data_IF_134419267983
#
_entry.id   IF_134419267983
#
_cell.length_a   1.000
_cell.length_b   1.000
_cell.length_c   1.000
_cell.angle_alpha   90.00
_cell.angle_beta   90.00
_cell.angle_gamma   90.00
#
_symmetry.space_group_name_H-M   'P 1'
#
loop_
_entity.id
_entity.type
_entity.pdbx_description
1 polymer ?
#
# COMPACT_ATOMS: atom_id res chain seq x y z
N UNK A 1 -59.58 -67.56 -55.74
CA UNK A 1 -58.61 -68.40 -56.00
C UNK A 1 -57.81 -68.57 -54.80
N UNK A 2 -58.07 -69.68 -53.41
CA UNK A 2 -56.84 -70.01 -52.62
C UNK A 2 -55.95 -69.32 -52.12
N UNK A 3 -55.21 -69.30 -51.08
CA UNK A 3 -55.51 -69.48 -49.76
C UNK A 3 -54.53 -69.29 -48.73
N UNK A 4 -54.72 -69.72 -47.73
CA UNK A 4 -53.96 -69.28 -46.03
C UNK A 4 -52.89 -68.74 -46.10
N UNK A 5 -52.07 -68.63 -44.97
CA UNK A 5 -50.81 -68.71 -44.20
C UNK A 5 -49.92 -67.82 -44.04
N UNK A 6 -49.59 -67.13 -42.47
CA UNK A 6 -48.55 -66.84 -41.78
C UNK A 6 -47.99 -67.86 -41.63
N UNK A 7 -46.64 -67.90 -40.92
CA UNK A 7 -45.84 -67.38 -39.72
C UNK A 7 -44.29 -67.04 -40.10
N UNK A 8 -44.08 -66.18 -38.72
CA UNK A 8 -42.92 -66.39 -38.28
C UNK A 8 -41.46 -65.90 -38.40
N UNK A 9 -40.71 -65.54 -37.60
CA UNK A 9 -39.07 -65.76 -37.40
C UNK A 9 -38.25 -64.86 -38.16
N UNK A 10 -37.40 -64.42 -38.21
CA UNK A 10 -35.94 -64.01 -37.22
C UNK A 10 -34.99 -62.66 -36.93
N UNK A 11 -34.78 -62.22 -36.09
CA UNK A 11 -33.50 -61.84 -35.85
C UNK A 11 -32.98 -60.69 -36.83
N UNK A 12 -33.10 -59.54 -36.40
CA UNK A 12 -32.32 -58.13 -36.62
C UNK A 12 -31.79 -57.45 -35.59
N UNK A 13 -30.09 -57.42 -35.43
CA UNK A 13 -29.39 -56.46 -34.47
C UNK A 13 -29.43 -54.90 -34.70
N UNK A 14 -29.96 -53.71 -33.83
CA UNK A 14 -29.90 -52.61 -33.94
C UNK A 14 -28.42 -52.41 -34.33
N UNK A 15 -27.91 -51.70 -35.20
CA UNK A 15 -27.26 -50.84 -35.42
C UNK A 15 -26.25 -49.80 -35.15
N UNK A 16 -25.32 -49.65 -34.77
CA UNK A 16 -24.55 -48.27 -33.73
C UNK A 16 -24.85 -47.07 -34.20
N UNK A 17 -25.23 -46.33 -32.77
CA UNK A 17 -26.05 -44.70 -32.71
C UNK A 17 -24.39 -44.35 -33.02
N UNK A 18 -24.59 -42.75 -34.11
CA UNK A 18 -23.62 -42.63 -34.65
C UNK A 18 -22.88 -41.27 -33.01
N UNK A 19 -22.26 -40.98 -33.77
CA UNK A 19 -21.68 -39.89 -32.56
C UNK A 19 -22.08 -38.65 -32.69
N UNK A 20 -22.40 -38.04 -31.31
CA UNK A 20 -23.09 -36.69 -31.35
C UNK A 20 -21.69 -36.18 -30.32
N UNK A 21 -21.14 -35.00 -31.24
CA UNK A 21 -20.07 -33.84 -30.34
C UNK A 21 -20.47 -33.31 -29.01
N UNK A 22 -21.77 -33.80 -28.43
CA UNK A 22 -22.10 -33.24 -27.08
C UNK A 22 -22.11 -34.39 -26.04
N UNK A 23 -21.41 -35.08 -25.48
CA UNK A 23 -21.39 -35.90 -24.62
C UNK A 23 -21.40 -35.29 -22.77
N UNK A 24 -22.76 -35.11 -22.17
CA UNK A 24 -22.97 -34.52 -21.34
C UNK A 24 -23.22 -36.08 -20.22
N UNK A 25 -21.96 -36.21 -20.11
CA UNK A 25 -22.28 -37.21 -18.18
C UNK A 25 -22.29 -36.61 -17.32
N UNK A 26 -24.01 -36.73 -16.63
CA UNK A 26 -24.14 -35.90 -15.81
C UNK A 26 -23.74 -36.43 -14.26
N UNK A 27 -22.33 -35.79 -13.87
CA UNK A 27 -21.88 -35.87 -12.18
C UNK A 27 -22.87 -36.21 -11.63
N UNK A 28 -23.80 -37.08 -10.79
CA UNK A 28 -24.51 -36.92 -9.38
C UNK A 28 -23.34 -36.43 -8.57
N UNK A 29 -22.75 -35.55 -7.65
CA UNK A 29 -21.80 -35.05 -6.19
C UNK A 29 -22.67 -36.16 -5.21
N UNK A 30 -22.40 -37.32 -4.89
CA UNK A 30 -22.52 -38.42 -3.95
C UNK A 30 -21.79 -37.91 -2.60
N UNK A 31 -22.23 -37.14 -1.96
CA UNK A 31 -22.01 -37.08 -0.64
C UNK A 31 -21.08 -37.95 0.15
N UNK A 32 -19.74 -38.74 -0.23
CA UNK A 32 -19.06 -40.19 0.41
C UNK A 32 -18.62 -39.57 2.11
N UNK A 33 -18.98 -40.62 2.70
CA UNK A 33 -19.06 -40.28 4.04
C UNK A 33 -17.37 -40.51 4.84
N UNK A 34 -17.21 -39.34 5.39
CA UNK A 34 -15.66 -38.96 5.92
C UNK A 34 -15.59 -40.48 7.48
N UNK A 35 -14.76 -41.25 7.07
CA UNK A 35 -14.31 -42.34 8.25
C UNK A 35 -14.05 -41.69 9.58
N UNK A 36 -15.48 -42.01 10.30
CA UNK A 36 -15.44 -42.44 12.36
C UNK A 36 -14.36 -42.34 12.74
N UNK A 37 -13.35 -41.57 13.21
CA UNK A 37 -13.31 -42.06 14.32
C UNK A 37 -14.13 -41.85 15.30
N UNK A 38 -14.23 -43.31 15.74
CA UNK A 38 -16.01 -43.38 16.51
C UNK A 38 -14.69 -43.72 18.25
N UNK A 39 -16.17 -42.53 19.43
CA UNK A 39 -16.04 -42.98 20.43
C UNK A 39 -15.30 -41.59 21.37
N UNK A 40 -16.89 -41.14 21.43
CA UNK A 40 -16.85 -40.67 23.03
C UNK A 40 -18.43 -40.05 22.65
N UNK A 41 -19.50 -41.06 23.33
CA UNK A 41 -20.99 -40.53 23.81
C UNK A 41 -21.88 -40.14 22.75
N UNK A 42 -22.93 -41.00 22.30
CA UNK A 42 -24.03 -40.49 21.75
C UNK A 42 -24.95 -39.91 22.36
N UNK A 43 -25.32 -38.56 21.94
CA UNK A 43 -26.36 -37.93 22.14
C UNK A 43 -27.50 -37.55 20.95
N UNK A 44 -28.13 -38.71 20.47
CA UNK A 44 -29.22 -38.48 19.80
C UNK A 44 -29.69 -37.27 19.71
N UNK A 45 -29.19 -36.19 18.93
CA UNK A 45 -30.34 -35.39 19.01
C UNK A 45 -31.55 -35.48 17.57
N UNK A 46 -32.50 -36.25 18.32
CA UNK A 46 -33.79 -36.45 17.51
C UNK A 46 -34.25 -34.81 17.07
N UNK A 47 -33.94 -33.98 16.08
CA UNK A 47 -34.40 -33.09 15.54
C UNK A 47 -35.64 -32.75 14.73
N UNK A 48 -35.66 -34.37 14.10
CA UNK A 48 -37.01 -34.22 13.36
C UNK A 48 -37.99 -35.34 13.88
N UNK A 49 -38.46 -35.79 15.40
CA UNK A 49 -39.45 -35.95 15.89
C UNK A 49 -40.64 -35.44 16.26
N UNK A 50 -41.58 -35.39 15.67
CA UNK A 50 -42.81 -34.54 16.07
C UNK A 50 -43.16 -34.49 17.04
N UNK A 51 -42.69 -35.46 18.58
CA UNK A 51 -42.47 -35.00 20.23
C UNK A 51 -41.91 -34.03 20.61
N UNK A 52 -40.79 -33.53 19.81
CA UNK A 52 -39.91 -33.42 20.58
C UNK A 52 -40.01 -31.30 20.04
N UNK A 53 -41.16 -31.23 19.21
CA UNK A 53 -41.20 -30.16 19.77
C UNK A 53 -41.76 -29.33 20.33
N UNK A 54 -42.65 -30.41 21.31
CA UNK A 54 -43.31 -29.86 22.64
C UNK A 54 -42.84 -30.04 23.93
N UNK A 55 -41.29 -30.10 23.94
CA UNK A 55 -40.32 -29.85 25.02
C UNK A 55 -38.96 -28.97 25.03
N UNK A 56 -39.43 -28.74 23.78
CA UNK A 56 -38.36 -27.57 24.05
C UNK A 56 -38.43 -26.39 24.36
N UNK A 57 -38.30 -26.04 25.50
CA UNK A 57 -38.70 -24.82 26.49
C UNK A 57 -37.49 -23.82 26.04
N UNK A 58 -36.06 -24.15 25.65
CA UNK A 58 -35.32 -23.56 24.93
C UNK A 58 -36.19 -22.77 23.50
N UNK A 59 -36.71 -22.28 23.35
CA UNK A 59 -36.98 -21.63 21.85
C UNK A 59 -35.64 -21.38 21.18
N UNK A 60 -35.59 -21.85 19.82
CA UNK A 60 -33.98 -21.59 19.28
C UNK A 60 -33.66 -20.19 19.06
N UNK A 61 -33.21 -19.17 18.96
CA UNK A 61 -32.42 -17.93 19.23
C UNK A 61 -33.03 -17.48 17.97
N UNK A 62 -34.15 -16.37 17.93
CA UNK A 62 -34.77 -16.13 16.03
C UNK A 62 -33.45 -16.39 14.94
N UNK A 63 -33.76 -16.49 13.54
CA UNK A 63 -32.82 -16.79 13.02
C UNK A 63 -32.34 -15.55 12.70
N UNK A 64 -30.72 -15.07 13.05
CA UNK A 64 -30.31 -14.00 12.88
C UNK A 64 -30.64 -13.26 11.10
N UNK A 65 -30.92 -12.20 10.76
CA UNK A 65 -31.02 -11.57 9.30
C UNK A 65 -30.05 -11.94 9.05
N UNK A 66 -29.87 -12.28 7.52
CA UNK A 66 -28.61 -12.42 6.85
C UNK A 66 -27.59 -11.10 6.21
N UNK A 67 -26.43 -11.13 7.43
CA UNK A 67 -25.76 -10.31 7.43
C UNK A 67 -25.50 -9.26 6.28
N UNK A 68 -25.72 -8.18 6.41
CA UNK A 68 -26.01 -6.91 5.75
C UNK A 68 -25.02 -6.85 4.34
N UNK A 69 -23.72 -7.40 5.19
CA UNK A 69 -22.32 -7.73 4.26
C UNK A 69 -21.80 -8.84 4.03
N UNK A 70 -21.49 -9.17 2.74
CA UNK A 70 -21.03 -10.60 2.15
C UNK A 70 -19.91 -10.99 3.19
N UNK A 71 -19.92 -12.15 3.30
CA UNK A 71 -18.98 -13.11 4.45
C UNK A 71 -17.51 -12.95 3.80
N UNK A 72 -17.12 -13.14 2.27
CA UNK A 72 -15.93 -12.51 1.79
C UNK A 72 -16.18 -12.46 0.04
N UNK A 73 -15.66 -11.42 -0.26
CA UNK A 73 -15.36 -10.89 -1.82
C UNK A 73 -14.78 -12.10 -2.40
N UNK A 74 -14.90 -12.67 -3.85
CA UNK A 74 -13.53 -13.04 -4.59
C UNK A 74 -12.34 -12.60 -4.87
N UNK A 75 -11.23 -12.99 -4.53
CA UNK A 75 -10.33 -12.36 -4.85
C UNK A 75 -9.33 -13.37 -5.86
N UNK A 76 -9.62 -11.98 -6.70
CA UNK A 76 -8.86 -12.47 -8.45
C UNK A 76 -7.56 -12.73 -8.46
N UNK A 77 -8.08 -14.10 -9.41
CA UNK A 77 -6.53 -14.60 -9.81
C UNK A 77 -5.29 -14.27 -10.59
N UNK A 78 -4.63 -14.67 -10.93
CA UNK A 78 -3.59 -13.54 -11.63
C UNK A 78 -4.18 -13.09 -13.14
N UNK A 79 -4.47 -14.35 -13.59
CA UNK A 79 -5.15 -14.91 -15.02
C UNK A 79 -6.15 -13.90 -15.22
N UNK A 80 -7.20 -13.71 -14.27
CA UNK A 80 -8.51 -12.38 -14.12
C UNK A 80 -7.64 -11.23 -13.77
N UNK A 81 -6.45 -10.79 -13.09
CA UNK A 81 -6.32 -9.86 -13.16
C UNK A 81 -5.58 -9.29 -14.21
N UNK A 82 -4.99 -10.35 -15.03
CA UNK A 82 -4.23 -10.15 -16.51
C UNK A 82 -5.94 -9.62 -17.39
N UNK A 83 -6.64 -10.71 -17.60
CA UNK A 83 -7.81 -9.81 -18.60
C UNK A 83 -8.24 -9.02 -18.22
N UNK A 84 -8.40 -8.62 -16.83
CA UNK A 84 -9.15 -7.13 -16.53
C UNK A 84 -8.33 -6.05 -17.15
N UNK A 85 -7.39 -5.74 -17.28
CA UNK A 85 -6.07 -4.76 -17.62
C UNK A 85 -7.09 -3.92 -18.61
N UNK A 86 -6.95 -2.55 -18.28
CA UNK A 86 -7.51 -1.33 -19.36
C UNK A 86 -6.14 -1.36 -19.98
N UNK A 87 -6.25 -0.50 -21.39
CA UNK A 87 -5.28 -0.51 -22.21
C UNK A 87 -4.72 0.52 -21.40
N UNK A 88 -4.73 1.68 -20.73
CA UNK A 88 -3.27 2.23 -20.10
C UNK A 88 -2.77 1.34 -18.79
N UNK A 89 -3.47 0.87 -18.30
CA UNK A 89 -2.90 0.10 -16.68
C UNK A 89 -1.76 -0.79 -17.63
N UNK A 90 -2.39 -0.81 -18.83
CA UNK A 90 -1.33 -2.38 -19.27
C UNK A 90 -0.15 -1.33 -20.20
N UNK A 91 -0.17 -0.11 -20.34
CA UNK A 91 0.68 0.63 -20.78
C UNK A 91 1.61 1.00 -19.84
N UNK A 92 0.88 1.45 -18.16
CA UNK A 92 1.42 1.98 -16.83
C UNK A 92 2.67 0.46 -16.58
N UNK A 93 1.99 -0.57 -17.05
CA UNK A 93 2.92 -2.04 -16.53
C UNK A 93 3.90 -2.15 -17.38
N UNK A 94 4.17 -1.91 -18.63
CA UNK A 94 5.17 -1.72 -19.22
C UNK A 94 6.26 -0.53 -19.52
N UNK A 95 5.60 0.57 -19.20
CA UNK A 95 6.62 1.18 -18.31
C UNK A 95 7.07 1.06 -17.31
N UNK A 96 6.85 0.65 -16.52
CA UNK A 96 7.17 0.14 -15.06
C UNK A 96 8.45 -1.05 -15.19
N UNK A 97 8.15 -2.41 -16.28
CA UNK A 97 8.87 -2.86 -16.75
C UNK A 97 10.21 -2.34 -17.42
N UNK A 98 10.06 -1.43 -18.26
CA UNK A 98 10.73 -1.11 -19.03
C UNK A 98 11.95 -0.06 -17.59
N UNK A 99 11.46 0.96 -17.01
CA UNK A 99 11.94 1.40 -15.94
C UNK A 99 12.95 0.11 -15.07
N UNK A 100 12.14 -0.82 -14.53
CA UNK A 100 12.78 -1.94 -14.14
C UNK A 100 13.99 -2.61 -14.63
N UNK A 101 13.68 -2.49 -15.93
CA UNK A 101 15.03 -2.94 -16.82
C UNK A 101 16.00 -2.12 -17.07
N UNK A 102 15.98 -0.99 -17.09
CA UNK A 102 16.71 0.22 -17.10
C UNK A 102 17.02 0.53 -15.59
N UNK A 103 16.85 0.23 -14.66
CA UNK A 103 17.40 0.51 -13.18
C UNK A 103 18.02 -0.96 -13.21
N UNK A 104 18.59 -2.18 -13.52
CA UNK A 104 18.82 -3.25 -13.41
C UNK A 104 20.54 -3.19 -14.86
N UNK A 105 20.12 -2.22 -15.62
CA UNK A 105 21.37 -1.51 -16.57
C UNK A 105 22.17 -1.12 -15.73
N UNK A 106 21.73 -0.45 -15.18
CA UNK A 106 22.31 1.03 -14.09
C UNK A 106 23.34 0.36 -12.94
N UNK A 107 22.07 -0.80 -12.26
CA UNK A 107 23.56 -1.45 -11.42
C UNK A 107 23.98 -2.11 -11.61
N UNK A 108 24.29 -2.80 -12.91
CA UNK A 108 25.47 -3.55 -13.16
C UNK A 108 26.25 -2.74 -13.79
N UNK A 109 26.02 -1.20 -14.26
CA UNK A 109 26.99 -0.40 -14.68
C UNK A 109 27.55 0.55 -13.34
N UNK A 110 27.17 0.42 -12.72
CA UNK A 110 27.59 1.01 -10.75
C UNK A 110 29.01 0.82 -10.86
N UNK A 111 29.48 -0.40 -11.42
CA UNK A 111 30.76 -0.99 -10.93
C UNK A 111 31.69 -0.08 -10.98
N UNK A 112 32.29 0.64 -9.73
CA UNK A 112 33.53 1.29 -9.81
C UNK A 112 33.52 2.47 -9.17
N UNK A 113 31.61 2.96 -8.81
CA UNK A 113 31.61 4.68 -8.18
C UNK A 113 30.16 3.91 -7.60
N UNK A 114 30.77 5.14 -6.15
CA UNK A 114 30.05 4.70 -4.60
C UNK A 114 29.08 5.41 -5.06
N UNK A 115 29.00 6.87 -5.85
CA UNK A 115 27.67 7.20 -6.35
C UNK A 115 26.91 6.78 -6.89
N UNK A 116 26.99 6.24 -8.18
CA UNK A 116 26.56 5.33 -9.43
C UNK A 116 25.63 4.27 -8.53
N UNK A 117 26.31 3.35 -7.33
CA UNK A 117 26.16 2.43 -6.58
C UNK A 117 24.96 2.98 -5.42
N UNK A 118 25.19 4.17 -5.01
CA UNK A 118 23.83 4.74 -4.21
C UNK A 118 22.69 5.00 -5.26
N UNK A 119 23.01 5.66 -6.42
CA UNK A 119 21.55 6.08 -7.25
C UNK A 119 21.17 5.08 -8.08
N UNK A 120 21.85 3.76 -7.75
CA UNK A 120 20.67 2.72 -8.52
C UNK A 120 19.69 1.96 -7.61
N UNK A 121 19.91 2.22 -6.28
CA UNK A 121 19.30 1.42 -5.22
C UNK A 121 17.92 2.37 -5.45
N UNK A 122 18.46 4.12 -5.58
CA UNK A 122 17.39 5.48 -5.39
C UNK A 122 16.62 5.22 -6.74
N UNK A 123 17.39 4.74 -8.03
CA UNK A 123 16.47 3.93 -9.22
C UNK A 123 15.52 2.68 -9.13
N UNK A 124 16.15 1.88 -7.98
CA UNK A 124 15.26 0.74 -7.58
C UNK A 124 14.35 1.04 -6.96
N UNK A 125 14.63 2.01 -5.87
CA UNK A 125 12.88 2.55 -5.18
C UNK A 125 11.85 3.32 -5.74
N UNK A 126 12.33 4.02 -7.15
CA UNK A 126 11.60 4.45 -7.99
C UNK A 126 10.60 3.50 -8.68
N UNK A 127 11.26 2.41 -9.42
CA UNK A 127 10.77 1.52 -9.71
C UNK A 127 9.69 0.60 -9.05
N UNK A 128 10.20 0.14 -7.75
CA UNK A 128 8.88 -0.42 -6.30
C UNK A 128 8.03 0.29 -6.60
N UNK A 129 8.16 1.66 -6.17
CA UNK A 129 7.18 2.26 -5.83
C UNK A 129 6.42 2.50 -6.70
N UNK A 130 6.62 2.90 -8.17
CA UNK A 130 5.78 2.89 -9.10
C UNK A 130 5.19 1.58 -10.04
N UNK A 131 5.72 0.51 -9.36
CA UNK A 131 5.07 -1.07 -9.35
C UNK A 131 3.80 -1.18 -8.40
N UNK A 132 4.16 -0.34 -7.31
CA UNK A 132 2.99 -0.80 -5.79
C UNK A 132 1.93 0.35 -6.39
N UNK A 133 2.19 1.39 -7.73
CA UNK A 133 0.75 2.25 -8.18
C UNK A 133 0.22 1.23 -9.33
N UNK A 134 1.02 0.91 -10.22
CA UNK A 134 0.47 -0.18 -11.32
C UNK A 134 -0.58 -1.35 -10.34
N UNK A 135 0.04 -2.02 -9.66
CA UNK A 135 -0.45 -3.13 -8.59
C UNK A 135 -1.95 -2.66 -7.83
N UNK A 136 -1.48 -1.74 -7.20
CA UNK A 136 -2.90 -0.90 -6.89
C UNK A 136 -4.18 -0.40 -7.87
N UNK A 137 -3.48 -0.09 -8.53
CA UNK A 137 -4.72 0.79 -9.75
C UNK A 137 -5.24 -0.51 -10.19
N UNK A 138 -4.66 -1.59 -11.33
CA UNK A 138 -4.94 -2.98 -11.39
C UNK A 138 -6.12 -4.31 -10.17
N UNK A 139 -5.20 -4.11 -9.06
CA UNK A 139 -6.36 -4.39 -8.25
C UNK A 139 -7.65 -3.57 -7.86
N UNK A 140 -7.29 -2.44 -8.11
CA UNK A 140 -8.61 -1.30 -7.89
C UNK A 140 -10.17 -1.73 -8.64
N UNK A 141 -9.38 -2.58 -10.28
CA UNK A 141 -10.23 -3.05 -10.60
C UNK A 141 -11.69 -3.75 -9.95
N UNK A 142 -10.82 -4.87 -9.01
CA UNK A 142 -12.11 -5.57 -8.70
C UNK A 142 -12.87 -4.91 -7.02
N UNK A 143 -14.22 -5.07 -7.48
CA UNK A 143 -14.69 -4.86 -6.06
C UNK A 143 -14.16 -5.41 -4.76
N UNK A 144 -13.66 -6.34 -4.28
CA UNK A 144 -12.62 -6.68 -3.33
C UNK A 144 -11.65 -5.51 -2.34
N UNK A 145 -11.33 -4.56 -3.60
CA UNK A 145 -10.31 -4.08 -3.00
C UNK A 145 -10.95 -2.56 -2.57
N UNK A 146 -11.66 -2.04 -3.21
CA UNK A 146 -12.49 -1.19 -2.08
C UNK A 146 -13.95 -1.47 -1.20
N UNK A 147 -14.02 -2.56 -1.44
CA UNK A 147 -15.98 -2.97 -0.78
C UNK A 147 -15.65 -3.99 0.47
N UNK A 148 -15.92 -3.51 1.46
CA UNK A 148 -15.83 -4.29 2.60
C UNK A 148 -16.87 -5.37 2.38
N UNK A 149 -16.16 -6.52 3.45
CA UNK A 149 -16.97 -7.85 3.59
C UNK A 149 -16.36 -8.38 5.19
N UNK A 150 -17.09 -9.26 6.00
CA UNK A 150 -16.72 -9.81 6.88
C UNK A 150 -15.14 -9.87 7.31
N UNK A 151 -14.45 -10.79 6.37
CA UNK A 151 -13.61 -10.98 6.16
C UNK A 151 -12.78 -10.01 6.35
N UNK A 152 -12.77 -8.87 5.32
CA UNK A 152 -11.74 -7.87 5.13
C UNK A 152 -12.99 -6.27 5.37
N UNK A 153 -13.10 -6.05 6.56
CA UNK A 153 -14.17 -4.83 7.04
C UNK A 153 -13.64 -3.60 6.02
N UNK A 154 -12.16 -3.42 5.49
CA UNK A 154 -11.77 -2.12 5.04
C UNK A 154 -11.51 -2.51 3.73
N UNK A 155 -12.14 -3.38 3.16
CA UNK A 155 -11.64 -3.58 1.64
C UNK A 155 -9.99 -3.90 1.89
N UNK A 156 -9.34 -4.11 0.88
CA UNK A 156 -7.68 -4.78 0.81
C UNK A 156 -6.96 -3.76 0.87
N UNK A 157 -7.69 -2.39 0.82
CA UNK A 157 -6.40 -1.18 0.75
C UNK A 157 -5.12 -1.24 1.35
N UNK A 158 -5.23 -1.68 2.70
CA UNK A 158 -4.42 -1.95 3.64
C UNK A 158 -3.30 -2.60 2.72
N UNK A 159 -3.74 -3.54 2.27
CA UNK A 159 -2.17 -3.93 1.56
C UNK A 159 -1.20 -2.98 0.54
N UNK A 160 -1.54 -1.56 0.36
CA UNK A 160 -0.84 -0.85 -0.28
C UNK A 160 -0.07 -0.54 0.88
N UNK A 161 -0.92 0.08 2.13
CA UNK A 161 -0.06 0.75 2.78
C UNK A 161 1.37 -0.13 4.11
N UNK A 162 1.21 -1.59 3.01
CA UNK A 162 1.73 -2.90 4.20
C UNK A 162 3.16 -2.93 3.01
N UNK A 163 3.16 -2.55 2.08
CA UNK A 163 3.62 -2.54 0.51
C UNK A 163 4.84 -1.29 0.74
N UNK A 164 3.76 -0.11 0.79
CA UNK A 164 4.78 1.05 0.97
C UNK A 164 5.84 1.31 2.50
N UNK A 165 5.24 0.43 3.36
CA UNK A 165 5.80 0.31 4.60
C UNK A 165 7.37 -0.91 4.24
N UNK A 166 7.04 -1.90 3.67
CA UNK A 166 8.03 -2.68 2.92
C UNK A 166 9.42 -2.04 1.94
N UNK A 167 8.71 -1.28 1.04
CA UNK A 167 9.71 0.00 0.90
C UNK A 167 10.18 1.17 1.47
N UNK A 168 9.65 1.44 2.36
CA UNK A 168 10.25 1.91 3.03
C UNK A 168 11.36 1.31 4.30
N UNK A 169 10.87 0.48 4.68
CA UNK A 169 12.13 -0.44 4.87
C UNK A 169 13.40 -0.77 4.06
N UNK A 170 13.01 -1.40 2.75
CA UNK A 170 14.19 -1.27 2.08
C UNK A 170 15.03 -0.04 1.93
N UNK A 171 14.47 1.12 1.76
CA UNK A 171 15.17 2.54 1.55
C UNK A 171 16.44 2.45 3.17
N UNK A 172 15.73 2.64 4.15
CA UNK A 172 16.04 2.74 5.62
C UNK A 172 17.35 1.80 5.35
N UNK A 173 17.10 0.64 4.89
CA UNK A 173 18.78 -0.47 4.63
C UNK A 173 19.43 -0.04 4.00
N UNK A 174 19.00 0.44 2.74
CA UNK A 174 19.55 0.61 1.48
C UNK A 174 20.45 1.99 1.94
N UNK A 175 19.79 2.85 2.67
CA UNK A 175 20.45 3.97 2.83
C UNK A 175 21.90 3.76 3.63
N UNK A 176 21.28 2.93 4.98
CA UNK A 176 22.63 2.57 5.93
C UNK A 176 23.56 1.69 5.52
N UNK A 177 23.17 0.70 4.22
CA UNK A 177 24.24 -0.08 4.28
C UNK A 177 25.27 0.70 3.37
N UNK A 178 24.68 2.03 2.36
CA UNK A 178 25.69 2.98 1.49
C UNK A 178 26.41 3.74 2.74
N UNK A 179 25.71 3.92 3.60
CA UNK A 179 26.71 4.79 4.80
C UNK A 179 27.41 4.40 5.04
N UNK A 180 27.39 3.17 5.75
CA UNK A 180 28.96 1.71 6.52
C UNK A 180 29.52 1.97 5.34
N UNK A 181 29.61 1.55 3.72
CA UNK A 181 30.25 1.50 3.16
C UNK A 181 31.22 2.47 2.84
N UNK A 182 30.35 3.84 2.90
CA UNK A 182 30.80 5.13 2.44
C UNK A 182 32.12 5.09 4.04
N UNK A 183 31.69 5.25 5.18
CA UNK A 183 32.56 5.44 6.51
C UNK A 183 33.21 4.45 6.17
N UNK A 184 33.68 2.98 6.02
CA UNK A 184 34.82 2.17 5.96
C UNK A 184 35.56 2.41 4.70
N UNK A 185 35.33 3.18 3.71
CA UNK A 185 36.81 3.67 2.70
C UNK A 185 36.89 5.09 3.09
N UNK A 186 36.10 5.72 4.08
CA UNK A 186 36.65 7.25 4.77
C UNK A 186 37.32 6.83 5.77
N UNK A 187 37.39 5.05 6.19
CA UNK A 187 38.18 5.10 7.87
C UNK A 187 39.37 4.36 7.36
N UNK A 188 39.62 3.28 6.05
CA UNK A 188 40.63 2.84 5.32
C UNK A 188 42.02 3.79 4.75
N UNK A 189 40.98 5.01 3.86
CA UNK A 189 41.87 6.14 3.31
C UNK A 189 42.50 6.64 4.61
N UNK A 190 42.29 6.77 5.89
CA UNK A 190 43.16 7.53 6.93
C UNK A 190 43.84 6.43 7.54
N UNK A 191 44.23 5.31 7.39
CA UNK A 191 44.66 4.46 8.22
C UNK A 191 45.95 3.93 7.39
N UNK A 192 47.25 4.10 7.95
CA UNK A 192 48.38 4.00 7.03
C UNK A 192 48.59 2.21 6.55
N UNK A 193 47.76 1.79 6.86
CA UNK A 193 48.13 -0.10 6.97
C UNK A 193 47.58 -1.04 4.84
N UNK A 194 48.11 -1.46 4.54
CA UNK A 194 48.26 -1.92 3.56
C UNK A 194 47.18 -2.96 4.09
N UNK A 195 46.41 -3.17 3.12
CA UNK A 195 45.63 -3.79 3.00
C UNK A 195 45.78 -5.77 2.72
N UNK A 196 45.79 -5.91 4.38
CA UNK A 196 45.64 -7.44 4.13
C UNK A 196 44.59 -8.56 3.25
N UNK A 197 43.97 -7.81 3.33
CA UNK A 197 42.84 -8.81 1.85
C UNK A 197 42.87 -8.25 1.03
N UNK A 198 42.89 -8.39 -0.58
CA UNK A 198 42.65 -7.75 -1.55
C UNK A 198 41.85 -8.11 -1.90
N UNK A 199 40.77 -6.69 -1.83
CA UNK A 199 39.43 -7.04 -2.78
C UNK A 199 40.44 -6.99 -4.17
N UNK A 200 40.18 -8.20 -4.69
CA UNK A 200 40.48 -7.81 -6.42
C UNK A 200 39.58 -6.87 -7.12
N UNK A 201 39.78 -5.48 -7.23
CA UNK A 201 39.71 -4.39 -7.82
C UNK A 201 40.30 -5.38 -9.38
N UNK A 202 39.29 -5.92 -10.45
CA UNK A 202 40.23 -6.56 -11.46
C UNK A 202 40.78 -5.50 -11.97
N UNK A 203 42.49 -5.81 -12.11
CA UNK A 203 43.13 -4.70 -12.71
C UNK A 203 42.62 -3.70 -13.50
N UNK A 204 43.94 -2.43 -13.73
CA UNK A 204 44.90 -1.68 -14.53
C UNK A 204 44.68 -2.28 -15.82
N UNK A 205 43.62 -3.22 -16.47
CA UNK A 205 44.06 -4.18 -17.55
C UNK A 205 43.00 -4.97 -18.09
N UNK A 206 41.68 -4.82 -17.93
CA UNK A 206 40.62 -5.38 -18.26
C UNK A 206 39.37 -4.28 -18.21
N UNK A 207 38.62 -4.18 -19.75
CA UNK A 207 37.64 -3.66 -20.22
C UNK A 207 36.37 -3.20 -19.37
N UNK A 208 36.52 -3.00 -17.85
CA UNK A 208 35.40 -2.58 -17.03
C UNK A 208 35.45 -1.29 -17.60
N UNK A 209 34.33 -0.46 -17.70
CA UNK A 209 33.81 0.59 -18.44
C UNK A 209 34.43 2.04 -17.64
N UNK A 210 35.43 2.22 -17.40
CA UNK A 210 35.84 3.38 -16.69
C UNK A 210 35.25 4.70 -17.65
N UNK A 211 34.57 5.25 -17.71
CA UNK A 211 34.13 6.09 -18.29
C UNK A 211 35.17 6.90 -18.34
N UNK A 212 35.87 7.45 -19.97
CA UNK A 212 36.92 8.19 -20.30
C UNK A 212 36.45 10.13 -19.59
N UNK A 213 37.10 10.26 -18.92
CA UNK A 213 37.11 12.03 -18.28
C UNK A 213 36.27 12.72 -20.26
N UNK A 214 34.97 13.65 -19.97
CA UNK A 214 34.80 14.03 -21.34
C UNK A 214 33.75 12.98 -21.65
N UNK A 215 33.72 11.80 -21.30
CA UNK A 215 32.66 11.58 -21.96
C UNK A 215 31.17 11.47 -21.01
N UNK A 216 29.87 11.29 -21.86
CA UNK A 216 28.89 11.38 -21.24
C UNK A 216 28.51 9.56 -20.45
N UNK A 217 28.51 9.90 -19.39
CA UNK A 217 28.22 8.53 -18.54
C UNK A 217 26.11 8.01 -19.44
N UNK A 218 26.60 7.14 -20.19
CA UNK A 218 24.97 6.26 -20.48
C UNK A 218 23.85 5.80 -19.18
N UNK A 219 25.07 5.43 -18.32
CA UNK A 219 23.75 5.06 -17.09
C UNK A 219 23.07 6.25 -16.29
N UNK A 220 24.06 7.31 -16.54
CA UNK A 220 23.34 8.76 -15.85
C UNK A 220 22.05 8.97 -16.47
N UNK A 221 22.64 8.93 -17.70
CA UNK A 221 21.76 9.46 -18.31
C UNK A 221 20.42 8.90 -19.02
N UNK A 222 20.41 7.40 -18.47
CA UNK A 222 19.38 6.58 -18.51
C UNK A 222 18.33 6.77 -17.67
N UNK A 223 19.41 7.12 -16.40
CA UNK A 223 18.36 7.21 -15.17
C UNK A 223 17.80 8.56 -15.25
N UNK A 224 18.22 9.74 -15.46
CA UNK A 224 17.50 10.90 -16.04
C UNK A 224 16.32 10.28 -17.05
N UNK A 225 16.00 10.21 -17.95
CA UNK A 225 15.48 9.66 -18.98
C UNK A 225 14.32 8.89 -18.21
N UNK A 226 14.55 7.89 -18.01
CA UNK A 226 13.85 6.72 -16.62
C UNK A 226 12.84 7.56 -16.37
N UNK A 227 13.76 8.00 -15.09
CA UNK A 227 13.09 8.34 -14.46
C UNK A 227 11.87 10.02 -14.63
N UNK A 228 12.38 10.56 -15.31
CA UNK A 228 11.66 11.60 -16.22
C UNK A 228 10.10 10.42 -16.78
N UNK A 229 10.54 10.36 -17.76
CA UNK A 229 9.65 8.90 -18.29
C UNK A 229 8.27 8.80 -17.03
N UNK A 230 9.07 7.80 -16.21
CA UNK A 230 8.54 7.56 -15.09
C UNK A 230 7.59 8.55 -14.27
N UNK A 231 7.97 9.59 -13.84
CA UNK A 231 7.25 10.73 -13.34
C UNK A 231 5.70 11.13 -14.59
N UNK A 232 6.37 11.23 -15.51
CA UNK A 232 5.10 11.75 -16.53
C UNK A 232 4.30 10.64 -16.94
N UNK A 233 4.80 9.47 -17.06
CA UNK A 233 4.18 7.84 -17.66
C UNK A 233 2.97 8.02 -16.62
N UNK A 234 3.98 7.62 -15.29
CA UNK A 234 3.05 6.77 -14.22
C UNK A 234 2.27 7.66 -12.88
N UNK A 235 2.41 8.96 -13.30
CA UNK A 235 1.54 9.81 -12.76
C UNK A 235 1.51 9.45 -11.01
N UNK A 236 2.58 8.47 -10.24
CA UNK A 236 3.46 8.21 -9.44
C UNK A 236 2.82 9.46 -8.20
N UNK A 237 3.39 10.84 -8.60
CA UNK A 237 3.88 12.08 -7.51
C UNK A 237 2.05 11.93 -6.83
N UNK A 238 1.11 12.00 -7.19
CA UNK A 238 -0.06 12.12 -6.42
C UNK A 238 -0.50 11.11 -5.33
N UNK A 239 0.27 10.19 -5.88
CA UNK A 239 0.23 9.35 -4.45
C UNK A 239 1.24 8.98 -3.09
N UNK A 240 2.19 9.33 -3.77
CA UNK A 240 3.94 9.05 -3.35
C UNK A 240 3.50 10.80 -1.96
N UNK A 241 3.31 11.68 -2.63
CA UNK A 241 2.90 13.22 -2.19
C UNK A 241 1.92 12.79 -1.07
N UNK A 242 0.67 12.18 -0.80
CA UNK A 242 -0.18 11.99 -0.12
C UNK A 242 0.65 11.35 1.14
N UNK A 243 1.08 10.15 0.96
CA UNK A 243 1.62 9.56 1.86
C UNK A 243 2.84 10.67 3.03
N UNK A 244 3.84 11.24 2.17
CA UNK A 244 4.78 11.62 2.59
C UNK A 244 4.47 13.07 3.62
N UNK A 245 3.69 13.88 2.93
CA UNK A 245 3.21 14.83 3.45
C UNK A 245 4.59 15.56 3.94
N UNK A 246 5.47 15.64 2.93
CA UNK A 246 6.38 16.81 3.40
C UNK A 246 6.26 17.93 3.14
N UNK A 247 5.86 18.71 3.31
CA UNK A 247 5.75 19.85 2.87
C UNK A 247 7.03 20.50 2.61
N UNK A 248 7.95 20.94 1.13
CA UNK A 248 8.75 21.61 0.21
C UNK A 248 8.69 22.77 1.50
N UNK A 249 9.64 23.47 1.55
CA UNK A 249 10.22 25.08 1.95
C UNK A 249 9.23 25.82 1.03
N UNK A 250 8.45 26.68 1.47
CA UNK A 250 7.72 28.00 0.83
C UNK A 250 8.51 28.07 -0.50
N UNK A 251 9.67 28.52 -0.42
CA UNK A 251 10.22 29.06 -1.50
C UNK A 251 10.43 27.36 -3.00
N UNK A 252 10.82 26.74 -2.31
CA UNK A 252 11.03 25.31 -2.84
C UNK A 252 9.64 24.68 -4.14
N UNK A 253 8.92 25.07 -2.95
CA UNK A 253 7.41 24.60 -4.11
C UNK A 253 6.51 25.60 -4.87
N UNK A 254 7.03 26.70 -4.66
CA UNK A 254 6.75 27.88 -5.89
C UNK A 254 7.89 27.95 -7.32
N UNK A 255 8.70 26.87 -7.27
CA UNK A 255 9.50 26.58 -8.76
C UNK A 255 9.59 25.18 -8.84
N UNK A 256 9.07 24.54 -8.40
CA UNK A 256 9.01 22.81 -8.59
C UNK A 256 7.66 22.25 -9.56
N UNK A 257 7.82 21.92 -10.58
CA UNK A 257 6.40 21.25 -11.01
C UNK A 257 5.69 20.44 -10.44
N UNK A 258 4.26 20.55 -10.41
CA UNK A 258 3.81 19.50 -9.79
C UNK A 258 4.20 17.91 -9.69
N UNK A 259 4.75 17.63 -10.95
CA UNK A 259 5.44 16.16 -11.37
C UNK A 259 6.65 16.19 -10.29
N UNK A 260 7.61 17.27 -9.78
CA UNK A 260 8.54 16.79 -8.95
C UNK A 260 8.35 17.00 -7.36
N UNK A 261 7.33 17.06 -7.10
CA UNK A 261 6.34 17.35 -5.97
C UNK A 261 6.56 15.84 -5.19
N UNK A 262 6.97 14.51 -5.95
CA UNK A 262 7.68 13.59 -5.16
C UNK A 262 9.13 13.76 -4.60
N UNK A 263 9.55 13.61 -3.27
CA UNK A 263 10.77 14.07 -2.93
C UNK A 263 11.60 12.98 -3.58
N UNK A 264 11.50 11.51 -3.82
CA UNK A 264 12.31 10.74 -4.45
C UNK A 264 12.59 11.14 -6.06
N UNK A 265 11.48 11.19 -6.78
CA UNK A 265 11.70 11.54 -8.01
C UNK A 265 12.71 12.85 -8.38
N UNK A 266 12.55 13.80 -7.75
CA UNK A 266 13.48 14.91 -7.32
C UNK A 266 14.89 14.56 -7.02
N UNK A 267 15.06 13.97 -5.99
CA UNK A 267 16.67 13.12 -5.54
C UNK A 267 17.07 12.58 -6.81
N UNK A 268 16.04 11.69 -7.34
CA UNK A 268 16.44 10.55 -8.06
C UNK A 268 17.16 11.52 -9.13
N UNK A 269 16.45 12.61 -10.03
CA UNK A 269 16.79 13.68 -11.00
C UNK A 269 18.00 14.10 -11.02
N UNK A 270 17.76 14.86 -9.48
CA UNK A 270 18.81 15.68 -8.83
C UNK A 270 20.30 15.34 -9.42
N UNK A 271 19.98 14.08 -8.42
CA UNK A 271 21.59 13.37 -8.21
C UNK A 271 22.15 13.01 -9.44
N UNK A 272 21.02 12.34 -10.70
CA UNK A 272 21.02 11.56 -11.74
C UNK A 272 21.80 12.75 -12.80
N UNK A 273 21.47 14.26 -12.45
CA UNK A 273 22.03 15.05 -13.51
C UNK A 273 23.67 15.85 -12.96
N UNK A 274 23.28 15.55 -11.67
CA UNK A 274 24.85 15.83 -10.94
C UNK A 274 25.87 14.69 -11.04
N UNK A 275 25.54 13.26 -11.23
CA UNK A 275 26.71 12.43 -11.59
C UNK A 275 26.89 13.02 -13.34
N UNK A 276 25.88 13.00 -14.13
CA UNK A 276 26.25 13.15 -15.56
C UNK A 276 27.13 14.59 -15.66
N UNK A 277 27.01 15.50 -14.98
CA UNK A 277 27.88 16.62 -14.97
C UNK A 277 29.69 16.36 -14.44
N UNK A 278 29.38 14.80 -13.06
CA UNK A 278 30.47 14.86 -12.64
C UNK A 278 31.83 14.74 -13.48
N UNK A 279 32.02 13.40 -14.93
CA UNK A 279 32.85 13.61 -15.87
C UNK A 279 33.63 15.13 -16.86
N UNK A 280 32.57 15.63 -16.11
CA UNK A 280 33.32 16.91 -17.16
C UNK A 280 33.72 18.23 -16.05
N UNK A 281 33.82 17.52 -14.90
CA UNK A 281 34.95 18.05 -13.62
C UNK A 281 36.18 17.73 -13.82
N UNK A 282 36.99 18.30 -13.67
CA UNK A 282 38.58 18.38 -13.30
C UNK A 282 38.95 16.58 -12.50
N UNK A 283 39.70 16.14 -12.88
CA UNK A 283 39.80 14.63 -12.18
C UNK A 283 40.62 14.48 -11.07
N UNK A 284 41.28 15.53 -10.16
CA UNK A 284 41.31 15.41 -8.94
C UNK A 284 40.29 15.63 -8.31
N UNK A 285 39.05 16.17 -8.04
CA UNK A 285 37.91 16.00 -7.48
C UNK A 285 36.84 14.84 -7.98
N UNK A 286 37.31 14.29 -8.88
CA UNK A 286 36.18 13.21 -8.36
C UNK A 286 36.14 12.24 -7.80
N UNK A 287 37.04 12.08 -7.07
CA UNK A 287 37.01 10.54 -6.14
C UNK A 287 36.23 11.63 -4.51
N UNK A 288 36.49 12.41 -4.51
CA UNK A 288 36.06 13.27 -3.21
C UNK A 288 34.48 13.42 -3.86
N UNK A 289 33.92 14.05 -4.50
CA UNK A 289 32.88 14.72 -4.99
C UNK A 289 31.91 13.12 -5.07
N UNK A 290 32.45 12.05 -5.75
CA UNK A 290 31.86 10.84 -5.71
C UNK A 290 31.22 10.16 -4.18
N UNK A 291 32.03 10.01 -3.31
CA UNK A 291 31.99 10.33 -2.13
C UNK A 291 30.92 10.90 -0.88
N UNK A 292 31.31 12.24 -1.37
CA UNK A 292 30.20 13.29 -1.26
C UNK A 292 29.06 13.09 -1.48
N UNK A 293 28.42 12.64 -3.16
CA UNK A 293 27.36 12.34 -3.78
C UNK A 293 26.66 11.42 -3.11
N UNK A 294 27.65 10.17 -2.87
CA UNK A 294 27.67 8.85 -2.16
C UNK A 294 26.52 9.02 -1.17
N UNK A 295 27.18 10.17 0.10
CA UNK A 295 27.10 10.19 1.13
C UNK A 295 25.75 11.13 1.13
N UNK A 296 25.60 11.98 0.72
CA UNK A 296 24.16 12.86 0.73
C UNK A 296 23.12 11.66 -0.11
N UNK A 297 23.12 11.29 -1.06
CA UNK A 297 22.25 9.65 -1.15
C UNK A 297 22.06 9.34 -0.39
N UNK A 298 23.24 8.34 0.66
CA UNK A 298 22.56 7.59 1.75
C UNK A 298 21.86 8.38 2.95
N UNK A 299 22.63 9.90 3.00
CA UNK A 299 21.60 10.11 4.55
C UNK A 299 20.37 10.55 3.88
N UNK A 300 20.17 11.09 2.69
CA UNK A 300 18.76 11.37 2.43
C UNK A 300 17.96 10.11 2.38
N UNK A 301 18.18 9.05 1.31
CA UNK A 301 17.51 7.81 1.59
C UNK A 301 16.70 7.18 3.19
N UNK A 302 17.97 7.26 3.89
CA UNK A 302 17.61 6.72 5.43
C UNK A 302 16.69 8.03 6.26
N UNK A 303 16.94 9.09 6.02
CA UNK A 303 16.34 10.06 6.52
C UNK A 303 14.46 9.58 6.47
N UNK A 304 14.85 9.98 5.01
CA UNK A 304 13.09 10.34 4.40
C UNK A 304 12.56 8.70 4.23
N UNK A 305 13.63 7.45 4.45
CA UNK A 305 13.24 5.86 4.90
C UNK A 305 12.50 6.16 6.15
N UNK A 306 13.05 6.69 6.79
CA UNK A 306 12.64 6.36 8.53
C UNK A 306 10.95 7.61 8.39
N UNK A 307 11.38 8.61 7.82
CA UNK A 307 10.09 9.42 7.86
C UNK A 307 8.64 8.21 7.18
N UNK A 308 9.12 7.75 6.28
CA UNK A 308 7.99 6.80 5.22
C UNK A 308 8.05 5.85 6.49
N UNK A 309 8.55 4.78 7.21
CA UNK A 309 8.86 4.13 8.01
C UNK A 309 7.45 4.38 8.99
N UNK A 310 8.26 5.43 9.56
CA UNK A 310 6.99 5.91 10.79
C UNK A 310 5.51 6.25 10.41
N UNK A 311 5.68 7.28 9.12
CA UNK A 311 4.22 7.68 8.80
C UNK A 311 3.45 6.46 8.06
N UNK A 312 3.77 5.08 7.80
CA UNK A 312 3.48 3.77 7.23
C UNK A 312 3.22 2.90 8.91
N UNK A 313 3.87 2.69 9.65
CA UNK A 313 3.80 2.09 10.69
C UNK A 313 2.90 2.72 11.09
N UNK A 314 2.81 4.14 12.03
CA UNK A 314 1.50 4.54 12.61
C UNK A 314 0.16 4.04 11.92
N UNK A 315 0.05 4.09 10.24
CA UNK A 315 -1.13 3.66 9.95
C UNK A 315 -1.58 2.25 10.42
N UNK A 316 -0.55 1.74 9.88
CA UNK A 316 -0.58 -0.06 10.37
C UNK A 316 -0.96 -0.45 11.64
N UNK A 317 -0.61 0.39 12.54
CA UNK A 317 -0.51 0.74 14.49
C UNK A 317 -1.90 1.31 14.33
N UNK A 318 -2.98 1.50 13.35
CA UNK A 318 -4.24 2.39 13.41
C UNK A 318 -4.06 3.35 14.47
N UNK A 319 -2.87 4.00 14.55
CA UNK A 319 -2.51 5.70 14.95
C UNK A 319 -2.90 6.63 13.78
N UNK A 320 -3.23 7.71 14.31
CA UNK A 320 -3.29 9.45 13.69
C UNK A 320 -2.21 9.76 13.67
N UNK A 321 -1.21 10.17 12.88
CA UNK A 321 -0.05 11.08 12.95
C UNK A 321 -0.14 12.76 12.73
N UNK A 322 -1.61 13.16 12.33
CA UNK A 322 -2.14 14.12 12.15
C UNK A 322 -1.18 14.99 11.24
N UNK A 323 -1.99 16.08 10.72
CA UNK A 323 -0.59 16.88 9.65
C UNK A 323 0.33 17.42 10.64
N UNK A 324 1.43 16.80 11.00
CA UNK A 324 2.35 17.23 11.76
C UNK A 324 3.34 17.92 10.30
N UNK A 325 3.16 19.18 10.62
CA UNK A 325 4.13 20.35 9.65
C UNK A 325 5.59 19.82 10.01
N UNK A 326 6.43 19.80 8.26
CA UNK A 326 7.99 19.00 8.44
C UNK A 326 8.88 20.16 9.77
N UNK A 327 8.61 19.88 11.22
CA UNK A 327 9.64 19.77 12.25
C UNK A 327 10.27 18.40 12.60
N UNK A 328 11.19 17.84 11.92
CA UNK A 328 12.39 17.41 12.47
C UNK A 328 13.33 17.69 12.98
N UNK A 329 13.15 19.09 13.00
CA UNK A 329 14.11 19.52 14.69
C UNK A 329 13.13 19.39 15.89
N UNK A 330 13.06 18.38 16.21
CA UNK A 330 12.47 18.70 17.69
C UNK A 330 13.34 19.29 18.56
N UNK A 331 13.88 20.64 18.64
CA UNK A 331 14.43 20.84 19.99
C UNK A 331 13.18 22.22 20.59
N UNK A 332 12.97 21.93 21.97
CA UNK A 332 11.80 22.51 22.81
C UNK A 332 10.94 23.21 21.97
N UNK A 333 10.09 22.74 23.01
CA UNK A 333 8.88 23.95 23.25
C UNK A 333 8.46 25.24 23.10
N UNK A 334 7.11 25.21 23.13
CA UNK A 334 5.98 26.10 22.99
C UNK A 334 5.32 26.75 21.89
N UNK A 335 5.61 26.14 20.69
CA UNK A 335 4.91 27.20 19.63
C UNK A 335 4.12 26.32 18.78
N UNK A 336 3.68 25.04 18.78
CA UNK A 336 2.58 24.16 18.14
C UNK A 336 1.44 24.35 18.74
N UNK A 337 0.82 24.97 19.73
CA UNK A 337 -0.52 25.03 19.76
C UNK A 337 -1.35 26.25 19.45
N UNK A 338 -0.74 26.71 18.23
CA UNK A 338 -1.26 27.92 17.46
C UNK A 338 -1.89 27.43 16.24
N UNK A 339 -1.97 26.30 15.92
CA UNK A 339 -2.63 25.80 14.67
C UNK A 339 -3.57 24.21 15.39
N UNK A 340 -4.81 24.31 15.31
CA UNK A 340 -6.23 24.11 16.05
C UNK A 340 -6.28 23.13 15.04
N UNK A 341 -5.63 22.72 14.43
CA UNK A 341 -5.51 20.75 13.57
C UNK A 341 -5.07 20.09 14.11
N UNK A 342 -4.85 19.69 15.64
CA UNK A 342 -4.67 18.70 16.55
C UNK A 342 -6.09 17.98 16.76
N UNK A 343 -5.81 16.46 16.77
CA UNK A 343 -7.08 15.82 17.59
C UNK A 343 -6.96 16.28 18.85
N UNK A 344 -6.07 16.90 19.60
CA UNK A 344 -6.19 17.04 21.02
C UNK A 344 -7.35 18.50 21.18
N UNK A 345 -7.69 19.37 19.87
CA UNK A 345 -8.33 20.50 19.81
C UNK A 345 -9.44 20.49 19.28
N UNK A 346 -9.45 19.08 18.66
CA UNK A 346 -10.97 18.64 18.53
C UNK A 346 -11.74 18.23 19.25
N UNK A 347 -11.05 17.23 20.10
CA UNK A 347 -11.88 16.44 21.44
C UNK A 347 -12.01 17.60 21.95
N UNK A 348 -11.02 18.98 22.69
CA UNK A 348 -11.69 20.13 23.23
C UNK A 348 -12.83 20.98 22.96
N UNK A 349 -13.20 21.09 21.70
CA UNK A 349 -14.24 21.92 20.77
C UNK A 349 -15.37 21.22 20.85
N UNK A 350 -15.02 19.33 20.76
CA UNK A 350 -16.57 18.82 21.32
C UNK A 350 -16.68 18.52 22.80
N UNK A 351 -16.01 19.04 23.69
CA UNK A 351 -16.18 19.13 25.15
C UNK A 351 -17.21 20.26 25.32
N UNK A 352 -16.69 21.17 24.29
CA UNK A 352 -17.53 22.44 24.59
C UNK A 352 -18.70 22.68 24.21
N UNK A 353 -19.46 21.22 23.61
CA UNK A 353 -20.70 21.38 23.17
C UNK A 353 -21.71 21.82 24.47
N UNK A 354 -22.82 22.52 24.73
CA UNK A 354 -23.13 22.66 25.73
C UNK A 354 -24.24 20.94 26.04
N UNK A 355 -24.41 20.29 25.62
CA UNK A 355 -24.87 19.11 25.12
C UNK A 355 -24.39 17.68 25.85
N UNK A 356 -22.91 18.07 25.92
CA UNK A 356 -21.66 17.27 26.41
C UNK A 356 -21.64 17.20 27.77
N UNK A 357 -21.75 17.01 28.36
CA UNK A 357 -20.93 16.41 29.96
C UNK A 357 -19.24 16.04 30.23
N UNK A 358 -18.81 15.40 29.43
CA UNK A 358 -17.65 14.81 29.22
C UNK A 358 -17.93 14.01 27.65
N UNK A 359 -16.43 13.68 27.68
CA UNK A 359 -15.91 12.94 26.70
C UNK A 359 -15.41 11.85 27.56
N UNK A 360 -15.47 10.12 27.69
CA UNK A 360 -14.87 9.22 28.06
C UNK A 360 -14.14 8.33 27.27
N UNK A 361 -14.78 8.25 26.28
CA UNK A 361 -13.72 8.02 25.03
C UNK A 361 -13.38 8.57 23.83
N UNK A 362 -12.05 9.08 22.87
CA UNK A 362 -11.63 9.51 21.89
C UNK A 362 -11.08 9.25 21.10
N UNK A 363 -11.25 7.77 20.31
CA UNK A 363 -10.00 7.21 19.21
C UNK A 363 -10.13 7.40 17.85
N UNK A 364 -9.06 8.29 17.27
CA UNK A 364 -8.84 8.45 15.96
C UNK A 364 -7.92 7.48 15.22
N UNK A 365 -7.92 7.17 14.36
CA UNK A 365 -6.60 6.60 13.43
C UNK A 365 -7.77 6.69 11.80
N UNK A 366 -6.17 6.42 11.46
CA UNK A 366 -6.44 6.30 9.82
C UNK A 366 -6.33 4.54 9.48
N UNK A 367 -6.87 4.43 8.61
CA UNK A 367 -7.01 2.87 7.98
C UNK A 367 -6.45 2.51 6.39
N UNK A 368 -6.29 3.27 5.90
CA UNK A 368 -5.76 3.28 4.88
C UNK A 368 -5.76 5.08 3.67
N UNK A 369 -4.52 5.53 3.13
CA UNK A 369 -4.82 6.63 2.61
C UNK A 369 -5.85 7.45 2.47
N UNK A 370 -7.07 6.93 2.07
CA UNK A 370 -8.46 7.77 1.88
C UNK A 370 -9.18 7.42 2.93
N UNK A 371 -9.00 6.55 4.20
CA UNK A 371 -10.41 6.83 5.24
C UNK A 371 -9.66 6.81 6.68
N UNK A 372 -10.06 7.40 7.22
CA UNK A 372 -9.61 8.19 8.67
C UNK A 372 -11.21 7.40 9.83
N UNK A 373 -11.32 7.08 10.80
CA UNK A 373 -12.14 6.56 11.77
C UNK A 373 -11.93 7.55 12.88
N UNK A 374 -12.67 7.96 13.20
CA UNK A 374 -13.10 8.32 14.94
C UNK A 374 -14.29 7.93 15.41
N UNK A 375 -13.85 7.03 16.73
CA UNK A 375 -14.74 6.91 17.57
C UNK A 375 -14.85 7.37 18.40
N UNK A 376 -15.99 7.71 19.04
CA UNK A 376 -16.14 8.64 20.47
C UNK A 376 -17.43 8.10 21.11
N UNK A 377 -16.67 7.93 22.70
CA UNK A 377 -17.90 7.35 23.73
C UNK A 377 -18.22 8.93 24.68
N UNK A 378 -19.51 9.75 24.41
CA UNK A 378 -19.53 10.80 25.00
C UNK A 378 -20.73 10.90 25.69
N UNK A 379 -20.85 11.32 27.24
CA UNK A 379 -21.89 11.63 27.99
C UNK A 379 -22.37 12.57 28.16
N UNK A 380 -23.66 12.30 27.52
CA UNK A 380 -24.56 13.94 27.14
C UNK A 380 -25.19 14.25 28.54
N UNK A 381 -25.70 15.38 28.86
CA UNK A 381 -26.07 16.05 29.74
C UNK A 381 -28.05 15.65 30.04
N UNK A 382 -28.34 15.09 31.08
CA UNK A 382 -29.36 14.37 31.28
C UNK A 382 -30.45 15.51 30.69
N UNK A 383 -31.74 14.58 30.40
CA UNK A 383 -32.63 15.61 29.60
C UNK A 383 -32.87 15.99 28.45
N UNK A 384 -31.69 15.51 27.66
CA UNK A 384 -31.56 16.06 26.19
C UNK A 384 -32.39 15.16 25.47
N UNK A 385 -33.34 16.18 24.63
CA UNK A 385 -34.43 15.14 23.72
C UNK A 385 -33.45 14.59 22.69
N UNK A 386 -34.06 13.50 21.93
CA UNK A 386 -33.43 12.40 20.92
C UNK A 386 -33.06 13.90 19.43
N UNK A 387 -34.12 14.33 19.55
CA UNK A 387 -33.24 15.56 18.10
C UNK A 387 -32.19 16.42 18.69
N UNK A 388 -32.38 16.65 19.64
CA UNK A 388 -30.86 17.45 20.08
C UNK A 388 -30.22 16.24 20.21
N UNK A 389 -29.90 15.13 20.62
CA UNK A 389 -28.74 14.38 20.63
C UNK A 389 -28.45 13.79 18.74
N UNK A 390 -29.75 14.01 17.97
CA UNK A 390 -29.53 13.44 16.61
C UNK A 390 -28.33 15.06 15.69
N UNK A 391 -28.81 16.04 16.54
CA UNK A 391 -28.01 17.58 16.19
C UNK A 391 -26.39 17.49 16.59
N UNK A 392 -26.27 16.78 17.60
CA UNK A 392 -25.34 16.75 18.05
C UNK A 392 -24.21 15.21 17.45
N UNK A 393 -24.73 14.35 17.26
CA UNK A 393 -23.97 13.06 16.19
C UNK A 393 -24.02 14.41 14.87
N UNK A 394 -24.61 15.18 14.40
CA UNK A 394 -24.22 15.56 12.74
C UNK A 394 -23.73 16.56 12.93
N UNK A 395 -23.21 17.36 13.81
CA UNK A 395 -22.37 18.54 14.39
C UNK A 395 -20.75 17.94 14.51
N UNK A 396 -20.93 16.95 16.01
CA UNK A 396 -19.65 16.53 15.91
C UNK A 396 -19.00 15.68 14.60
N UNK A 397 -19.84 14.79 14.05
CA UNK A 397 -19.36 14.57 12.31
C UNK A 397 -18.64 15.51 11.73
N UNK A 398 -19.00 16.89 11.78
CA UNK A 398 -19.22 17.71 10.52
C UNK A 398 -17.64 18.80 10.98
N UNK A 399 -17.48 18.60 12.48
CA UNK A 399 -16.42 19.67 13.44
C UNK A 399 -15.28 18.70 13.37
N UNK A 400 -15.27 17.13 13.24
CA UNK A 400 -14.51 16.56 12.99
C UNK A 400 -13.53 16.50 10.81
N UNK A 401 -15.02 16.35 10.51
CA UNK A 401 -14.32 16.33 8.79
C UNK A 401 -14.09 17.71 8.14
N UNK A 402 -14.54 18.73 8.90
CA UNK A 402 -14.33 20.07 8.48
C UNK A 402 -12.39 20.56 9.37
N UNK A 403 -12.11 19.99 10.21
CA UNK A 403 -10.81 20.42 11.49
C UNK A 403 -10.06 19.08 10.85
N UNK A 404 -9.96 17.84 10.27
CA UNK A 404 -9.39 16.95 10.27
C UNK A 404 -9.22 16.61 8.94
N UNK A 405 -10.18 17.00 8.33
CA UNK A 405 -10.29 16.69 6.87
C UNK A 405 -9.50 17.37 6.01
N UNK A 406 -9.84 17.17 4.32
CA UNK A 406 -8.98 17.93 3.30
C UNK A 406 -10.52 19.12 3.03
N UNK A 407 -10.47 19.87 3.43
CA UNK A 407 -11.83 21.01 3.33
C UNK A 407 -12.21 20.61 2.00
N UNK A 408 -13.62 20.70 1.90
CA UNK A 408 -14.93 20.73 0.80
C UNK A 408 -14.53 21.42 -0.52
N UNK A 409 -14.35 20.73 -1.43
CA UNK A 409 -14.32 21.10 -2.76
C UNK A 409 -12.20 21.02 -3.46
N UNK A 410 -11.33 20.36 -2.92
CA UNK A 410 -10.24 20.02 -3.14
C UNK A 410 -10.36 18.86 -3.18
N UNK A 411 -10.32 18.36 -4.87
CA UNK A 411 -11.13 16.45 -5.02
C UNK A 411 -10.09 15.68 -4.57
N UNK A 412 -9.61 15.54 -3.40
CA UNK A 412 -8.49 14.72 -2.90
C UNK A 412 -8.96 14.40 -1.27
N UNK A 413 -10.67 13.98 -0.90
CA UNK A 413 -10.26 14.33 0.38
C UNK A 413 -10.54 13.10 1.20
N UNK A 414 -9.74 12.99 2.21
CA UNK A 414 -9.66 12.10 3.11
C UNK A 414 -10.74 11.72 4.03
N UNK A 415 -11.07 10.48 3.49
CA UNK A 415 -12.56 9.96 4.13
C UNK A 415 -12.88 10.11 5.95
N UNK A 416 -13.63 11.03 6.45
CA UNK A 416 -13.67 10.35 7.57
C UNK A 416 -15.30 9.68 8.16
N UNK A 417 -14.96 8.49 8.32
CA UNK A 417 -16.61 7.98 9.01
C UNK A 417 -15.99 7.82 10.77
N UNK A 418 -16.89 9.05 11.14
CA UNK A 418 -17.35 8.98 12.48
C UNK A 418 -18.08 8.04 13.48
N UNK A 419 -18.21 7.28 14.53
CA UNK A 419 -19.45 6.75 14.85
C UNK A 419 -19.36 7.41 16.07
N UNK A 420 -20.16 7.45 17.01
CA UNK A 420 -20.63 8.44 17.99
C UNK A 420 -21.21 7.23 18.92
N UNK A 421 -21.05 7.05 20.56
CA UNK A 421 -21.82 6.30 21.63
C UNK A 421 -21.63 7.57 22.68
N UNK A 422 -23.62 7.24 22.64
CA UNK A 422 -23.82 8.28 23.96
C UNK A 422 -24.50 7.98 25.26
N UNK A 423 -23.70 7.91 25.98
CA UNK A 423 -24.00 7.41 27.84
C UNK A 423 -24.24 8.98 28.26
N UNK A 424 -25.21 8.43 29.38
CA UNK A 424 -25.77 9.21 30.79
C UNK A 424 -24.91 8.82 31.49
N UNK A 425 -24.47 9.80 32.43
CA UNK A 425 -23.80 9.58 34.11
C UNK A 425 -24.89 8.39 34.38
N UNK A 426 -24.23 7.43 34.79
CA UNK A 426 -24.86 6.65 35.68
C UNK A 426 -25.10 7.50 37.76
N UNK A 427 -26.04 6.96 38.04
CA UNK A 427 -26.65 7.10 39.37
C UNK A 427 -25.52 7.37 40.65
#
# INVERSE_FOLDING_TARGET
>A
MSFDDAPGADGAAPAPAAASPFNFQTQYITTSPVKSNIGQRRGHRYKHSSISAQHQIFQEPPPRPPPVLPASLPVPTIREAWSSMQKDQRARLYWCLCHGLVATYIFFSASGSLAMTALSHLVFFDVGSAAICVAVDLLGNFEVWKRSSIRHPFGLQRAEVLAGFAMSVFLVFGGFDLLSHNLKHILESVGSHTPHHPHEHPGHGAPGRTISPGTVDMASLAAVLSTLMSAYGLKNHARIRRVMRVAYPAYLSSLLPDILANPFHFLTLCFSFLMLLLPLLSVSYFVWLDRLICAAIAVSMFVLGVRLAVAQGLMLLMSYSGRRGSSITSTSSLEDEKNGTSVASVVREIESEPAVSRVDEAQFWQVHYGLCMANLRVCVVRGCDDGTLSQLRTRVSRVIQNRLGEGYGKGGALRWEVTMQMSTDPN
#
